data_IF_024917909506
#
_entry.id   IF_024917909506
#
_cell.length_a   1.000
_cell.length_b   1.000
_cell.length_c   1.000
_cell.angle_alpha   90.00
_cell.angle_beta   90.00
_cell.angle_gamma   90.00
#
_symmetry.space_group_name_H-M   'P 1'
#
loop_
_entity.id
_entity.type
_entity.pdbx_description
1 polymer ?
#
# COMPACT_ATOMS: atom_id res chain seq x y z
N UNK A 1 -4.14 -16.02 -23.99
CA UNK A 1 -4.19 -15.11 -23.09
C UNK A 1 -2.83 -14.68 -23.19
N UNK A 2 -3.09 -12.81 -22.77
CA UNK A 2 -1.92 -11.88 -22.63
C UNK A 2 -1.39 -11.41 -21.88
N UNK A 3 -0.72 -11.74 -21.29
CA UNK A 3 0.60 -11.93 -19.66
C UNK A 3 -0.25 -10.39 -19.28
N UNK A 4 -0.04 -9.39 -19.64
CA UNK A 4 -1.02 -7.84 -19.06
C UNK A 4 -2.19 -7.63 -18.74
N UNK A 5 -3.52 -8.51 -19.54
CA UNK A 5 -5.04 -9.04 -19.26
C UNK A 5 -4.89 -9.92 -17.86
N UNK A 6 -3.72 -11.21 -17.94
CA UNK A 6 -3.58 -11.74 -16.77
C UNK A 6 -3.55 -10.66 -15.28
N UNK A 7 -2.18 -10.12 -15.25
CA UNK A 7 -2.00 -9.41 -13.94
C UNK A 7 -2.85 -8.53 -13.88
N UNK A 8 -3.52 -7.46 -14.96
CA UNK A 8 -4.77 -6.98 -14.58
C UNK A 8 -5.65 -7.77 -13.86
N UNK A 9 -6.10 -8.95 -14.49
CA UNK A 9 -7.12 -9.86 -13.82
C UNK A 9 -6.70 -10.07 -12.54
N UNK A 10 -5.17 -10.54 -12.13
CA UNK A 10 -5.19 -10.91 -10.92
C UNK A 10 -5.37 -9.54 -9.40
N UNK A 11 -4.63 -8.66 -9.95
CA UNK A 11 -4.65 -7.46 -9.52
C UNK A 11 -5.96 -6.97 -9.37
N UNK A 12 -7.05 -7.19 -10.05
CA UNK A 12 -8.24 -6.85 -9.63
C UNK A 12 -9.13 -7.36 -8.57
N UNK A 13 -8.58 -8.95 -9.48
CA UNK A 13 -9.24 -9.98 -8.22
C UNK A 13 -8.39 -9.69 -6.58
N UNK A 14 -7.23 -9.30 -6.12
CA UNK A 14 -6.32 -9.01 -5.13
C UNK A 14 -7.47 -8.10 -4.19
N UNK A 15 -7.68 -7.18 -4.78
CA UNK A 15 -8.69 -5.95 -4.43
C UNK A 15 -10.07 -5.81 -3.98
N UNK A 16 -10.58 -7.11 -4.54
CA UNK A 16 -12.29 -7.40 -4.53
C UNK A 16 -11.84 -8.76 -3.21
N UNK A 17 -12.85 -8.36 -2.04
CA UNK A 17 -12.84 -8.88 -0.89
C UNK A 17 -14.18 -9.92 -1.56
N UNK A 18 -14.61 -10.62 -1.66
CA UNK A 18 -15.42 -12.02 -1.52
C UNK A 18 -16.38 -11.87 0.06
N UNK A 19 -16.86 -10.85 0.45
CA UNK A 19 -18.12 -11.63 2.01
C UNK A 19 -19.33 -10.96 0.81
N UNK A 20 -20.16 -12.02 0.21
CA UNK A 20 -21.60 -11.87 0.59
C UNK A 20 -22.08 -11.91 1.72
N UNK A 21 -21.93 -11.73 3.13
CA UNK A 21 -22.55 -11.48 4.25
C UNK A 21 -24.17 -11.00 3.86
N UNK A 22 -24.67 -11.92 3.34
CA UNK A 22 -26.32 -11.79 3.64
C UNK A 22 -27.22 -10.49 3.67
N UNK A 23 -26.00 -9.44 2.95
CA UNK A 23 -26.84 -8.11 3.87
C UNK A 23 -26.14 -6.46 2.47
N UNK A 24 -26.94 -7.13 1.14
CA UNK A 24 -27.00 -6.24 -0.21
C UNK A 24 -25.89 -6.09 -0.53
N UNK A 25 -25.79 -5.25 -2.20
CA UNK A 25 -24.66 -4.86 -2.37
C UNK A 25 -23.44 -4.29 -1.60
N UNK A 26 -21.95 -4.22 -1.90
CA UNK A 26 -21.04 -3.53 -1.18
C UNK A 26 -21.11 -2.26 -1.36
N UNK A 27 -20.73 -1.49 -0.83
CA UNK A 27 -20.45 0.09 -1.14
C UNK A 27 -19.46 0.07 -2.19
N UNK A 28 -19.46 0.70 -3.42
CA UNK A 28 -18.76 1.18 -4.73
C UNK A 28 -17.10 1.46 -4.02
N UNK A 29 -16.82 1.94 -2.97
CA UNK A 29 -15.48 2.45 -2.84
C UNK A 29 -14.88 1.34 -1.40
N UNK A 30 -15.37 -0.02 -1.54
CA UNK A 30 -15.01 -1.09 -0.43
C UNK A 30 -13.67 -1.34 -0.90
N UNK A 31 -12.93 -1.01 0.15
CA UNK A 31 -11.36 -1.66 0.10
C UNK A 31 -10.25 -0.70 -0.69
N UNK A 32 -11.40 0.36 -1.21
CA UNK A 32 -10.33 1.60 -1.47
C UNK A 32 -9.82 2.90 -0.50
N UNK A 33 -10.51 3.03 0.58
CA UNK A 33 -10.42 3.60 1.46
C UNK A 33 -9.86 3.76 2.63
N UNK A 34 -8.83 4.16 3.18
CA UNK A 34 -7.69 4.37 3.80
C UNK A 34 -7.96 6.14 5.20
N UNK A 35 -7.14 5.23 6.23
CA UNK A 35 -7.20 6.66 7.37
C UNK A 35 -5.78 7.46 6.62
N UNK A 36 -6.33 8.70 6.54
CA UNK A 36 -4.91 9.61 6.69
C UNK A 36 -3.79 9.53 7.30
N UNK A 37 -4.49 9.56 8.71
CA UNK A 37 -3.56 9.04 9.95
C UNK A 37 -2.58 8.26 10.24
N UNK A 38 -3.49 7.10 9.82
CA UNK A 38 -2.36 5.72 10.36
C UNK A 38 -2.39 5.11 9.60
N UNK A 39 -2.67 5.00 8.19
CA UNK A 39 -2.82 4.07 7.35
C UNK A 39 -3.63 2.99 6.99
N UNK A 40 -3.94 2.60 8.23
CA UNK A 40 -5.02 1.90 8.30
C UNK A 40 -6.25 1.52 7.07
N UNK A 41 -6.85 -0.10 6.82
CA UNK A 41 -8.02 0.76 5.82
C UNK A 41 -8.81 0.53 6.69
N UNK A 42 -10.10 1.94 5.81
CA UNK A 42 -11.48 1.75 6.68
C UNK A 42 -12.67 1.12 6.38
N UNK A 43 -13.35 0.13 6.89
CA UNK A 43 -14.51 0.27 6.89
C UNK A 43 -15.78 0.49 6.86
N UNK A 44 -16.92 -0.13 5.91
CA UNK A 44 -18.24 0.71 5.81
C UNK A 44 -18.41 0.02 7.01
N UNK A 45 -19.40 0.76 7.80
CA UNK A 45 -20.65 0.44 8.50
C UNK A 45 -21.91 1.11 7.91
N UNK A 46 -22.87 0.27 8.26
CA UNK A 46 -24.08 1.11 8.00
C UNK A 46 -24.63 1.08 9.74
N UNK A 47 -24.60 2.54 10.31
CA UNK A 47 -25.60 2.32 11.73
C UNK A 47 -27.37 2.29 11.18
N UNK A 48 -27.89 1.33 12.20
CA UNK A 48 -28.95 0.97 12.72
C UNK A 48 -29.97 1.99 13.38
N UNK A 49 -29.47 3.20 12.82
CA UNK A 49 -30.67 4.57 13.95
C UNK A 49 -31.90 5.00 12.81
N UNK A 50 -32.19 3.98 11.87
CA UNK A 50 -33.96 4.64 11.24
C UNK A 50 -33.35 5.19 10.18
N UNK A 51 -32.04 5.47 9.67
CA UNK A 51 -31.54 5.74 8.27
C UNK A 51 -30.15 5.07 8.36
N UNK A 52 -30.42 4.00 7.34
CA UNK A 52 -29.10 3.27 7.22
C UNK A 52 -28.14 4.14 6.15
N UNK A 53 -27.60 4.80 6.84
CA UNK A 53 -26.52 5.60 6.30
C UNK A 53 -25.06 4.86 6.13
N UNK A 54 -24.56 4.71 4.91
CA UNK A 54 -22.93 4.26 5.30
C UNK A 54 -22.24 4.95 5.41
N UNK A 55 -21.06 4.58 6.66
CA UNK A 55 -20.51 5.33 6.67
C UNK A 55 -18.83 4.78 7.32
N UNK A 56 -17.58 5.21 6.50
CA UNK A 56 -16.48 4.86 6.60
C UNK A 56 -15.92 4.95 7.61
N UNK A 57 -15.51 3.88 8.58
CA UNK A 57 -14.53 4.43 9.99
C UNK A 57 -13.06 3.08 9.54
N UNK A 58 -12.37 3.93 10.49
CA UNK A 58 -10.72 3.32 10.98
C UNK A 58 -10.78 1.98 11.33
N UNK A 59 -10.49 1.26 10.65
CA UNK A 59 -10.18 -0.13 10.98
C UNK A 59 -8.95 -0.59 12.70
N UNK A 60 -8.08 0.50 12.61
CA UNK A 60 -6.86 0.71 13.44
C UNK A 60 -7.65 1.09 15.00
N UNK A 61 -8.64 1.96 14.70
CA UNK A 61 -8.70 2.61 16.47
C UNK A 61 -9.48 1.75 17.30
N UNK A 62 -9.95 0.55 16.72
CA UNK A 62 -10.87 -0.48 17.58
C UNK A 62 -9.84 -1.78 17.65
N UNK A 63 -8.55 -1.86 17.36
CA UNK A 63 -7.54 -2.20 17.96
C UNK A 63 -7.18 -2.60 19.26
N UNK A 64 -6.96 -3.26 20.26
CA UNK A 64 -6.47 -3.05 21.45
C UNK A 64 -4.98 -3.43 21.40
N UNK A 65 -4.47 -2.24 22.27
CA UNK A 65 -4.71 -1.31 22.88
C UNK A 65 -5.44 -0.45 22.20
N UNK A 66 -7.10 -0.26 22.41
CA UNK A 66 -7.70 1.04 21.77
C UNK A 66 -6.95 2.45 21.60
N UNK A 67 -7.17 3.31 20.36
CA UNK A 67 -6.71 4.38 20.35
C UNK A 67 -4.76 4.76 20.44
N UNK A 68 -4.31 3.27 19.88
CA UNK A 68 -2.62 3.02 19.65
C UNK A 68 -2.06 3.56 18.22
N UNK A 69 -2.48 4.00 17.24
CA UNK A 69 -2.80 4.24 16.00
C UNK A 69 -3.30 5.35 15.61
N UNK A 70 -4.57 5.89 15.85
CA UNK A 70 -5.70 6.38 16.16
C UNK A 70 -5.91 6.91 17.59
N UNK A 71 -5.49 8.48 18.06
CA UNK A 71 -6.65 8.85 19.30
C UNK A 71 -7.49 8.67 19.31
N UNK A 72 -8.68 9.31 18.29
CA UNK A 72 -10.09 9.08 18.31
C UNK A 72 -10.21 8.29 16.81
N UNK A 73 -11.68 8.04 16.84
CA UNK A 73 -12.18 6.96 16.03
C UNK A 73 -12.64 7.77 14.56
N UNK A 74 -12.03 7.91 14.03
CA UNK A 74 -11.81 8.66 13.21
C UNK A 74 -12.82 8.25 11.88
N UNK A 75 -14.44 8.41 11.53
CA UNK A 75 -15.35 8.38 11.10
C UNK A 75 -15.65 9.33 9.87
N UNK A 76 -16.09 9.04 8.34
CA UNK A 76 -16.37 9.67 7.27
C UNK A 76 -17.49 9.01 6.65
N UNK A 77 -18.41 9.96 6.29
CA UNK A 77 -20.06 9.81 5.72
C UNK A 77 -19.73 8.90 4.35
N UNK A 78 -20.39 8.17 3.62
CA UNK A 78 -20.30 7.85 2.87
C UNK A 78 -20.46 8.46 1.39
N UNK A 79 -21.66 8.92 1.85
CA UNK A 79 -22.18 9.94 0.86
C UNK A 79 -21.46 11.23 0.20
N UNK A 80 -20.70 11.97 1.34
CA UNK A 80 -19.81 13.04 1.65
C UNK A 80 -18.92 12.52 0.96
N UNK A 81 -18.14 11.75 0.55
CA UNK A 81 -17.13 10.47 -0.27
C UNK A 81 -17.63 10.49 -1.59
N UNK A 82 -18.85 10.26 -1.69
CA UNK A 82 -19.43 10.08 -3.35
C UNK A 82 -19.72 10.96 -3.90
N UNK A 83 -20.19 11.95 -3.45
CA UNK A 83 -20.48 13.50 -3.71
C UNK A 83 -19.06 14.25 -4.87
N UNK A 84 -17.96 13.98 -3.48
CA UNK A 84 -16.90 14.74 -3.75
C UNK A 84 -15.97 14.25 -4.82
N UNK A 85 -16.41 12.86 -5.28
CA UNK A 85 -15.53 11.78 -6.02
C UNK A 85 -16.55 12.66 -7.22
N UNK A 86 -17.55 12.48 -7.23
CA UNK A 86 -18.66 12.99 -8.54
C UNK A 86 -17.86 14.10 -9.11
N UNK A 87 -18.14 15.35 -7.98
CA UNK A 87 -17.86 16.96 -8.62
C UNK A 87 -16.05 16.35 -9.38
N UNK A 88 -15.61 15.93 -8.49
CA UNK A 88 -13.94 15.40 -9.09
C UNK A 88 -13.60 15.05 -10.57
N UNK A 89 -15.03 13.50 -11.23
CA UNK A 89 -15.24 13.42 -11.77
C UNK A 89 -15.65 14.29 -13.40
N UNK A 90 -16.29 15.25 -12.56
CA UNK A 90 -16.66 15.83 -13.61
C UNK A 90 -15.79 16.76 -14.13
N UNK A 91 -15.83 17.66 -13.14
CA UNK A 91 -13.86 18.46 -13.64
C UNK A 91 -13.37 17.93 -14.61
N UNK A 92 -12.72 16.61 -14.36
CA UNK A 92 -11.91 15.83 -14.73
C UNK A 92 -12.25 16.43 -16.60
N UNK A 93 -13.81 15.54 -16.59
CA UNK A 93 -14.34 15.34 -18.07
C UNK A 93 -14.43 16.22 -18.54
N UNK A 94 -14.57 17.88 -18.20
CA UNK A 94 -14.52 18.94 -18.80
C UNK A 94 -13.20 19.31 -18.95
N UNK A 95 -12.32 19.33 -17.94
CA UNK A 95 -10.94 19.78 -18.25
C UNK A 95 -10.87 19.01 -19.21
N UNK A 96 -10.82 17.43 -19.61
CA UNK A 96 -10.09 16.27 -21.15
C UNK A 96 -11.01 16.82 -21.96
N UNK A 97 -12.44 17.31 -22.35
CA UNK A 97 -12.71 18.09 -23.16
C UNK A 97 -12.74 19.35 -23.78
N UNK A 98 -12.13 20.21 -23.00
CA UNK A 98 -11.31 21.72 -23.61
C UNK A 98 -10.00 21.80 -23.99
N UNK A 99 -9.11 21.04 -23.06
CA UNK A 99 -7.59 21.09 -23.42
C UNK A 99 -7.40 19.95 -23.12
N UNK A 100 -7.34 18.37 -24.36
CA UNK A 100 -6.97 17.11 -24.43
C UNK A 100 -5.57 17.37 -24.22
N UNK A 101 -4.68 17.59 -25.18
CA UNK A 101 -2.87 17.80 -25.01
C UNK A 101 -2.56 18.36 -23.36
N UNK A 102 -3.18 19.13 -23.06
CA UNK A 102 -2.66 19.96 -21.39
C UNK A 102 -3.56 18.59 -20.70
N UNK A 103 -4.66 18.26 -20.43
CA UNK A 103 -4.68 17.37 -19.56
C UNK A 103 -4.11 15.98 -19.91
N UNK A 104 -3.37 15.67 -21.00
CA UNK A 104 -2.60 14.34 -21.13
C UNK A 104 -1.05 14.72 -20.39
N UNK A 105 -1.05 15.94 -20.75
CA UNK A 105 0.36 16.19 -20.13
C UNK A 105 0.53 16.59 -18.69
N UNK A 106 -0.52 16.93 -18.18
CA UNK A 106 -0.81 17.25 -16.60
C UNK A 106 -0.82 15.67 -15.74
N UNK A 107 -1.83 15.05 -16.19
CA UNK A 107 -1.85 13.40 -16.28
C UNK A 107 -0.48 12.59 -16.03
N UNK A 108 0.07 12.85 -17.20
CA UNK A 108 1.73 11.90 -17.12
C UNK A 108 2.64 12.42 -16.00
N UNK A 109 2.56 13.94 -15.80
CA UNK A 109 3.29 14.28 -14.86
C UNK A 109 2.86 13.80 -13.68
N UNK A 110 1.26 14.06 -13.06
CA UNK A 110 0.76 13.95 -11.66
C UNK A 110 1.34 12.15 -11.74
N UNK A 111 0.89 11.11 -12.88
CA UNK A 111 1.27 9.94 -12.24
C UNK A 111 2.90 9.19 -12.56
N UNK A 112 3.74 10.68 -12.86
CA UNK A 112 5.21 9.93 -12.87
C UNK A 112 5.70 10.48 -11.71
N UNK A 113 5.40 11.69 -10.74
CA UNK A 113 4.87 12.40 -9.36
C UNK A 113 4.75 11.47 -8.35
N UNK A 114 3.64 10.70 -8.56
CA UNK A 114 2.96 9.74 -7.91
C UNK A 114 4.15 8.38 -7.96
N UNK A 115 4.32 7.99 -8.47
CA UNK A 115 5.47 6.65 -9.19
C UNK A 115 6.73 6.86 -8.26
N UNK A 116 7.22 8.02 -8.35
CA UNK A 116 8.41 8.66 -7.66
C UNK A 116 8.34 8.90 -6.61
N UNK A 117 7.39 8.95 -5.73
CA UNK A 117 6.79 9.13 -4.33
C UNK A 117 6.73 7.94 -3.42
N UNK A 118 6.02 6.69 -4.66
CA UNK A 118 6.02 6.08 -3.88
C UNK A 118 7.51 4.73 -3.84
N UNK A 119 7.99 5.18 -4.74
CA UNK A 119 9.59 4.57 -5.05
C UNK A 119 10.19 5.07 -3.71
N UNK A 120 10.31 6.30 -3.43
CA UNK A 120 11.15 7.12 -2.69
C UNK A 120 10.49 6.41 -1.12
N UNK A 121 9.16 6.32 -0.78
CA UNK A 121 9.05 5.61 0.15
C UNK A 121 8.98 4.04 0.47
N UNK A 122 9.01 3.23 -0.49
CA UNK A 122 9.22 2.09 -0.64
C UNK A 122 10.69 1.69 -0.07
N UNK A 123 11.73 2.59 -0.85
CA UNK A 123 13.18 2.58 -0.62
C UNK A 123 13.41 2.92 0.89
N UNK A 124 12.61 3.63 1.40
CA UNK A 124 12.89 4.46 2.54
C UNK A 124 12.52 3.28 3.34
N UNK A 125 11.26 2.69 3.49
CA UNK A 125 10.88 1.27 4.39
C UNK A 125 12.25 0.46 4.42
N UNK A 126 12.22 0.23 3.02
CA UNK A 126 13.67 -0.80 3.08
C UNK A 126 15.06 -0.41 3.72
N UNK A 127 15.24 0.39 3.63
CA UNK A 127 16.43 1.16 4.09
C UNK A 127 16.50 0.65 6.01
N UNK A 128 14.68 1.19 6.32
CA UNK A 128 15.07 1.22 8.02
C UNK A 128 14.74 -0.41 8.09
N UNK A 129 14.18 -1.13 7.33
CA UNK A 129 13.86 -2.10 7.61
C UNK A 129 15.24 -3.14 7.95
N UNK A 130 16.43 -3.47 6.78
CA UNK A 130 17.51 -3.74 6.26
C UNK A 130 17.76 -3.56 7.91
N UNK A 131 18.40 -1.80 8.30
CA UNK A 131 18.61 -1.55 9.39
C UNK A 131 18.12 -2.39 10.71
N UNK A 132 17.05 -2.46 10.82
CA UNK A 132 16.82 -3.23 11.94
C UNK A 132 17.30 -4.55 11.51
N UNK A 133 16.84 -4.81 11.11
CA UNK A 133 17.74 -6.55 11.06
C UNK A 133 19.37 -6.62 11.21
N UNK A 134 20.00 -5.70 10.70
CA UNK A 134 21.62 -5.57 11.39
C UNK A 134 21.90 -5.47 12.55
N UNK A 135 20.41 -4.44 13.50
CA UNK A 135 20.92 -4.24 14.58
C UNK A 135 20.24 -5.42 15.41
N UNK A 136 19.27 -6.48 15.26
CA UNK A 136 19.15 -7.45 16.04
C UNK A 136 20.09 -8.53 15.85
N UNK A 137 20.95 -8.76 14.61
CA UNK A 137 22.02 -9.43 14.71
C UNK A 137 23.02 -8.94 15.75
N UNK A 138 23.45 -7.45 15.86
CA UNK A 138 24.16 -7.64 16.82
C UNK A 138 23.74 -7.85 18.62
N UNK A 139 22.46 -7.64 18.95
CA UNK A 139 21.96 -7.54 19.75
C UNK A 139 21.74 -9.06 20.11
N UNK A 140 21.63 -10.00 19.07
CA UNK A 140 21.48 -11.58 19.08
C UNK A 140 22.87 -11.55 19.70
N UNK A 141 24.24 -11.17 18.92
CA UNK A 141 25.55 -11.35 19.43
C UNK A 141 26.06 -11.17 20.45
N UNK A 142 25.42 -10.28 21.28
CA UNK A 142 25.81 -9.75 22.91
C UNK A 142 25.03 -10.21 23.96
N UNK A 143 23.76 -10.78 23.44
CA UNK A 143 22.63 -11.79 24.44
C UNK A 143 23.66 -13.45 24.55
N UNK A 144 23.83 -13.62 23.20
CA UNK A 144 24.66 -14.88 23.14
C UNK A 144 26.01 -14.79 24.00
N UNK A 145 27.07 -13.67 23.82
CA UNK A 145 28.40 -13.54 25.18
C UNK A 145 27.78 -12.98 26.70
N UNK A 146 26.54 -12.47 26.79
CA UNK A 146 26.03 -12.35 28.18
C UNK A 146 25.29 -13.43 28.49
N UNK A 147 25.08 -14.11 27.84
CA UNK A 147 24.49 -15.99 28.57
C UNK A 147 25.61 -16.82 28.66
N UNK A 148 27.10 -16.64 28.13
CA UNK A 148 28.21 -17.70 28.40
C UNK A 148 29.13 -16.94 29.64
N UNK A 149 28.75 -15.44 29.54
CA UNK A 149 29.27 -15.22 31.12
C UNK A 149 28.72 -15.24 31.84
N UNK A 150 27.58 -16.19 31.87
CA UNK A 150 26.60 -16.52 33.46
C UNK A 150 25.77 -15.21 33.84
N UNK A 151 25.97 -13.75 32.97
CA UNK A 151 24.94 -12.35 33.71
C UNK A 151 23.71 -12.81 32.94
N UNK A 152 22.91 -13.32 31.70
CA UNK A 152 21.91 -13.67 31.73
C UNK A 152 21.73 -15.54 32.04
N UNK A 153 20.57 -15.71 32.25
CA UNK A 153 19.82 -17.16 32.54
C UNK A 153 19.32 -18.07 31.62
N UNK A 154 19.82 -19.20 31.06
CA UNK A 154 19.40 -19.76 30.04
C UNK A 154 17.73 -19.67 29.62
N UNK A 155 16.86 -19.65 30.56
CA UNK A 155 15.77 -19.67 30.12
C UNK A 155 15.19 -18.13 29.35
N UNK A 156 15.86 -17.22 29.93
CA UNK A 156 15.64 -15.89 29.72
C UNK A 156 16.11 -15.38 27.87
N UNK A 157 17.31 -15.63 27.74
CA UNK A 157 18.03 -16.25 26.40
C UNK A 157 17.66 -16.77 25.68
N UNK A 158 16.64 -17.98 25.51
CA UNK A 158 15.85 -19.17 24.43
C UNK A 158 14.37 -18.03 24.49
N UNK A 159 13.72 -17.39 25.13
CA UNK A 159 12.65 -16.48 25.29
C UNK A 159 13.37 -14.99 24.30
N UNK A 160 14.17 -14.78 24.63
CA UNK A 160 14.77 -13.77 23.86
C UNK A 160 15.47 -13.89 22.39
N UNK A 161 16.04 -15.10 22.21
CA UNK A 161 16.59 -15.34 20.93
C UNK A 161 15.42 -16.25 20.02
N UNK A 162 14.08 -16.50 20.77
CA UNK A 162 12.86 -16.76 19.52
C UNK A 162 12.28 -15.50 19.36
N UNK A 163 12.14 -14.52 20.20
CA UNK A 163 11.15 -13.74 19.83
C UNK A 163 12.49 -12.59 19.10
N UNK A 164 13.52 -12.21 18.84
CA UNK A 164 14.16 -11.77 17.55
C UNK A 164 14.63 -12.67 16.98
N UNK A 165 14.74 -13.76 16.60
CA UNK A 165 14.69 -14.98 15.56
C UNK A 165 13.03 -14.94 14.51
N UNK A 166 11.99 -14.46 15.45
CA UNK A 166 10.89 -14.23 14.77
C UNK A 166 10.64 -12.79 14.23
N UNK A 167 10.75 -12.04 14.84
CA UNK A 167 10.97 -10.39 14.80
C UNK A 167 11.85 -10.29 13.39
N UNK A 168 13.18 -11.03 13.30
CA UNK A 168 14.21 -11.30 12.47
C UNK A 168 13.70 -12.07 10.63
N UNK A 169 12.33 -13.29 11.19
CA UNK A 169 12.32 -14.02 9.52
C UNK A 169 11.16 -12.89 9.28
N UNK A 170 10.32 -12.03 10.19
CA UNK A 170 9.08 -11.16 9.70
C UNK A 170 9.65 -10.27 8.76
N UNK A 171 10.56 -9.53 9.10
CA UNK A 171 11.49 -8.29 8.56
C UNK A 171 12.30 -8.91 7.00
N UNK A 172 12.89 -9.88 7.11
CA UNK A 172 13.41 -10.86 5.68
C UNK A 172 12.35 -11.35 4.81
N UNK A 173 11.15 -11.30 5.16
CA UNK A 173 10.28 -11.50 4.49
C UNK A 173 9.49 -9.87 3.98
N UNK A 174 9.72 -9.16 4.52
CA UNK A 174 8.91 -7.99 4.26
C UNK A 174 9.95 -7.36 3.46
N UNK A 175 11.06 -7.55 3.40
CA UNK A 175 12.52 -6.86 2.82
C UNK A 175 12.09 -7.93 1.37
N UNK A 176 12.32 -8.62 1.50
CA UNK A 176 12.00 -9.87 -0.33
C UNK A 176 11.25 -9.35 -0.80
N UNK A 177 10.12 -8.92 -0.63
CA UNK A 177 8.50 -8.54 -1.09
C UNK A 177 9.09 -7.11 -1.61
N UNK A 178 9.35 -6.48 -0.83
CA UNK A 178 9.39 -5.03 -0.97
C UNK A 178 11.03 -4.67 -2.26
N UNK A 179 11.81 -5.64 -2.27
CA UNK A 179 13.32 -5.54 -3.33
C UNK A 179 12.39 -6.62 -4.58
N UNK A 180 11.28 -7.17 -4.32
CA UNK A 180 10.20 -7.56 -5.79
C UNK A 180 9.95 -7.13 -6.02
N UNK A 181 8.91 -6.02 -5.55
CA UNK A 181 8.04 -4.56 -5.88
C UNK A 181 9.11 -3.97 -6.50
N UNK A 182 10.37 -3.30 -6.23
CA UNK A 182 10.94 -2.26 -6.83
C UNK A 182 11.62 -3.15 -8.07
N UNK A 183 12.26 -3.89 -7.69
CA UNK A 183 12.59 -4.79 -9.64
C UNK A 183 11.55 -4.62 -10.42
N UNK A 184 10.37 -4.97 -10.27
CA UNK A 184 9.27 -4.99 -11.14
C UNK A 184 9.24 -3.19 -11.46
N UNK A 185 9.31 -2.35 -10.68
CA UNK A 185 9.11 -1.27 -11.29
C UNK A 185 10.36 -0.93 -12.47
N UNK A 186 11.03 -1.09 -11.95
CA UNK A 186 12.69 -1.02 -13.01
C UNK A 186 12.31 -1.82 -13.85
N UNK A 187 12.05 -3.19 -13.94
CA UNK A 187 11.87 -3.78 -15.40
C UNK A 187 10.61 -2.92 -16.19
N UNK A 188 9.53 -2.73 -15.33
CA UNK A 188 8.60 -2.16 -16.47
C UNK A 188 8.85 -0.28 -16.74
N UNK A 189 10.11 0.28 -16.21
CA UNK A 189 10.37 1.55 -16.54
C UNK A 189 11.71 1.25 -17.83
N UNK A 190 12.20 0.00 -17.84
CA UNK A 190 12.85 -0.43 -18.68
C UNK A 190 12.04 -0.72 -19.94
N UNK A 191 11.30 -1.86 -20.06
CA UNK A 191 10.58 -1.85 -21.12
C UNK A 191 9.67 -1.06 -21.64
N UNK A 192 8.83 0.16 -20.62
CA UNK A 192 8.77 1.28 -21.54
C UNK A 192 9.57 2.39 -22.32
N UNK A 193 10.77 2.18 -21.49
CA UNK A 193 11.30 2.61 -22.63
C UNK A 193 12.16 2.66 -23.87
N UNK A 194 12.18 0.75 -23.83
CA UNK A 194 12.59 0.10 -25.26
C UNK A 194 11.42 0.51 -25.79
N UNK A 195 10.05 0.92 -25.49
CA UNK A 195 8.96 0.32 -26.61
C UNK A 195 9.09 1.76 -27.21
N UNK A 196 9.23 3.03 -26.41
CA UNK A 196 9.12 4.29 -27.02
C UNK A 196 10.35 4.85 -28.16
N UNK A 197 11.38 3.85 -27.37
CA UNK A 197 12.36 3.88 -28.76
C UNK A 197 12.08 3.20 -30.00
N UNK A 198 11.54 2.62 -29.74
CA UNK A 198 11.11 1.86 -31.22
C UNK A 198 10.29 2.46 -32.04
N UNK A 199 8.78 2.51 -31.47
CA UNK A 199 8.32 3.56 -31.94
C UNK A 199 8.31 4.70 -32.52
N UNK A 200 9.40 5.65 -31.51
CA UNK A 200 10.23 6.92 -32.52
C UNK A 200 11.24 6.33 -33.41
N UNK A 201 11.54 5.27 -33.75
CA UNK A 201 12.50 4.51 -34.97
C UNK A 201 11.37 4.51 -36.34
N UNK A 202 10.55 3.85 -36.12
CA UNK A 202 9.68 3.83 -37.12
C UNK A 202 8.46 4.81 -37.57
N UNK A 203 8.79 5.95 -36.70
CA UNK A 203 8.07 7.33 -37.39
C UNK A 203 9.32 8.06 -38.22
N UNK A 204 10.48 7.57 -37.63
CA UNK A 204 11.39 8.22 -38.95
C UNK A 204 11.57 7.50 -40.38
N UNK A 205 11.48 6.09 -40.50
CA UNK A 205 11.60 5.47 -41.64
C UNK A 205 9.93 5.25 -42.62
N UNK A 206 9.33 6.38 -42.02
CA UNK A 206 7.67 6.75 -43.22
C UNK A 206 7.68 8.16 -43.55
N UNK A 207 8.56 8.98 -43.27
CA UNK A 207 8.14 10.21 -43.71
C UNK A 207 8.97 10.74 -45.28
#
# INVERSE_FOLDING_TARGET
>A
MDQETFDNVQRIRSNVRRYPDGWREAHPLTGLMYCADCGAKMYVHRVNNGKRVPQYTCSAYSKIPVGTLCPTQHRINADVVMELIKELLKAIAEYSQLNREEFIETVRKAQTSQQSSEITRLKSRLSEAQKRVQDLEKLLCRIYEDNILGKLPDERYAVLDGQYSKEQKELSAEIAEMEAELSGYEEEKQWLKKQNFKNTAEDAYTG
#
